data_IF_297952213681
#
_entry.id   IF_297952213681
#
_cell.length_a   1.000
_cell.length_b   1.000
_cell.length_c   1.000
_cell.angle_alpha   90.00
_cell.angle_beta   90.00
_cell.angle_gamma   90.00
#
_symmetry.space_group_name_H-M   'P 1'
#
loop_
_entity.id
_entity.type
_entity.pdbx_description
1 polymer ?
#
# COMPACT_ATOMS: atom_id res chain seq x y z
N UNK A 1 -11.75 3.27 18.34
CA UNK A 1 -11.33 4.64 17.36
C UNK A 1 -10.87 3.06 16.21
N UNK A 2 -12.17 3.52 15.07
CA UNK A 2 -11.67 2.54 13.91
C UNK A 2 -10.88 2.48 13.15
N UNK A 3 -10.46 1.52 12.76
CA UNK A 3 -9.49 1.65 11.58
C UNK A 3 -10.12 1.85 10.14
N UNK A 4 -9.53 1.73 9.31
CA UNK A 4 -10.07 2.41 7.69
C UNK A 4 -8.76 1.67 6.84
N UNK A 5 -9.02 1.12 5.52
CA UNK A 5 -8.40 0.87 4.68
C UNK A 5 -8.63 0.96 3.61
N UNK A 6 -7.59 1.03 2.15
CA UNK A 6 -8.20 1.38 0.69
C UNK A 6 -7.32 0.41 0.25
N UNK A 7 -8.43 -0.95 -0.42
CA UNK A 7 -7.43 -1.83 -1.16
C UNK A 7 -7.51 -2.01 -3.00
N UNK A 8 -6.29 -1.76 -3.13
CA UNK A 8 -5.96 -1.98 -4.58
C UNK A 8 -6.10 -3.42 -4.83
N UNK A 9 -6.98 -3.96 -5.87
CA UNK A 9 -7.06 -5.41 -6.20
C UNK A 9 -6.27 -5.52 -7.58
N UNK A 10 -5.20 -5.78 -7.94
CA UNK A 10 -4.88 -5.95 -9.14
C UNK A 10 -5.79 -7.06 -10.06
N UNK A 11 -5.80 -6.73 -11.20
CA UNK A 11 -6.59 -7.28 -12.53
C UNK A 11 -5.80 -9.08 -13.33
N UNK A 12 -6.30 -9.39 -13.80
CA UNK A 12 -5.38 -10.68 -14.26
C UNK A 12 -4.53 -10.21 -15.19
N UNK A 13 -4.37 -8.73 -15.59
CA UNK A 13 -3.61 -8.61 -16.97
C UNK A 13 -2.03 -8.24 -15.72
N UNK A 14 -2.25 -7.20 -14.64
CA UNK A 14 -1.03 -7.03 -14.36
C UNK A 14 -0.88 -7.39 -12.77
N UNK A 15 0.32 -8.26 -12.37
CA UNK A 15 1.22 -7.83 -11.74
C UNK A 15 2.01 -7.29 -10.51
N UNK A 16 2.48 -8.22 -9.57
CA UNK A 16 3.71 -7.38 -8.47
C UNK A 16 4.87 -6.74 -9.54
N UNK A 17 5.43 -7.37 -10.35
CA UNK A 17 6.65 -6.87 -11.20
C UNK A 17 5.62 -5.45 -11.84
N UNK A 18 4.81 -5.45 -12.01
CA UNK A 18 4.20 -4.43 -12.50
C UNK A 18 4.03 -2.86 -11.66
N UNK A 19 4.49 -3.12 -10.11
CA UNK A 19 4.46 -2.49 -9.30
C UNK A 19 6.13 -1.73 -9.27
N UNK A 20 7.01 -2.74 -9.24
CA UNK A 20 8.15 -2.48 -9.40
C UNK A 20 8.61 -0.83 -9.78
N UNK A 21 8.40 -0.74 -10.78
CA UNK A 21 8.74 0.86 -11.86
C UNK A 21 8.24 2.06 -10.88
N UNK A 22 7.17 1.96 -10.19
CA UNK A 22 6.47 3.11 -9.55
C UNK A 22 5.99 2.66 -8.20
N UNK A 23 7.34 1.95 -7.68
CA UNK A 23 6.42 1.49 -5.84
C UNK A 23 7.09 2.65 -5.30
N UNK A 24 8.63 3.54 -5.55
CA UNK A 24 8.59 4.55 -4.68
C UNK A 24 7.37 6.01 -5.19
N UNK A 25 7.13 5.95 -6.01
CA UNK A 25 6.27 7.44 -6.02
C UNK A 25 5.00 7.29 -5.28
N UNK A 26 4.09 5.51 -5.50
CA UNK A 26 3.43 5.06 -4.82
C UNK A 26 3.52 4.97 -3.16
N UNK A 27 4.44 4.96 -2.45
CA UNK A 27 4.96 4.69 -1.08
C UNK A 27 5.23 5.98 -0.68
N UNK A 28 5.85 6.94 -1.90
CA UNK A 28 6.23 8.39 -1.39
C UNK A 28 4.86 9.25 -1.58
N UNK A 29 4.07 9.21 -2.08
CA UNK A 29 2.78 9.61 -2.09
C UNK A 29 2.16 9.62 -0.71
N UNK A 30 1.70 8.41 -0.87
CA UNK A 30 1.08 8.17 0.66
C UNK A 30 1.40 8.50 1.89
N UNK A 31 2.81 8.54 1.93
CA UNK A 31 3.50 8.79 3.36
C UNK A 31 3.46 10.25 3.57
N UNK A 32 3.47 11.18 2.55
CA UNK A 32 3.65 12.81 2.23
C UNK A 32 2.26 12.63 2.51
N UNK A 33 1.23 12.33 2.21
CA UNK A 33 -0.12 12.62 2.80
C UNK A 33 -0.77 12.56 4.41
N UNK A 34 -0.05 11.03 4.91
CA UNK A 34 0.49 10.94 6.42
C UNK A 34 1.14 12.14 7.07
N UNK A 35 1.86 12.81 6.20
CA UNK A 35 2.93 13.28 7.66
C UNK A 35 3.60 12.29 7.71
N UNK A 36 4.22 11.31 7.27
CA UNK A 36 5.36 10.55 7.71
C UNK A 36 6.46 9.57 7.01
N UNK A 37 6.74 10.23 6.03
CA UNK A 37 8.13 10.22 5.12
C UNK A 37 9.37 10.34 6.29
N UNK A 38 9.54 8.89 5.79
CA UNK A 38 10.83 8.66 6.75
C UNK A 38 12.09 9.57 5.85
N UNK A 39 13.38 9.52 6.77
CA UNK A 39 15.06 9.80 6.03
C UNK A 39 14.98 9.57 4.73
N UNK A 40 15.98 9.99 4.22
CA UNK A 40 16.77 9.34 3.02
C UNK A 40 17.40 7.89 2.87
N UNK A 41 17.94 8.01 4.12
CA UNK A 41 19.16 6.47 3.79
C UNK A 41 17.70 5.96 3.92
N UNK A 42 16.75 5.65 5.00
CA UNK A 42 15.76 4.68 5.35
C UNK A 42 14.77 4.48 4.12
N UNK A 43 14.15 5.56 3.54
CA UNK A 43 13.44 5.52 2.52
C UNK A 43 14.03 4.70 1.67
N UNK A 44 15.21 4.92 1.10
CA UNK A 44 16.22 4.55 -0.20
C UNK A 44 16.00 2.98 0.36
N UNK A 45 16.96 2.29 1.38
CA UNK A 45 16.30 1.16 1.94
C UNK A 45 14.85 0.08 1.89
N UNK A 46 14.26 0.69 2.33
CA UNK A 46 12.75 0.63 2.21
C UNK A 46 12.69 0.10 0.87
N UNK A 47 12.79 1.06 0.14
CA UNK A 47 12.23 0.82 -1.61
C UNK A 47 12.99 -0.18 -2.28
N UNK A 48 14.05 -0.28 -1.95
CA UNK A 48 14.90 -1.31 -2.59
C UNK A 48 14.76 -2.68 -2.09
N UNK A 49 14.61 -3.13 -1.03
CA UNK A 49 13.97 -4.05 -0.79
C UNK A 49 12.28 -4.82 -1.15
N UNK A 50 12.06 -3.77 -1.27
CA UNK A 50 10.79 -3.87 -1.92
C UNK A 50 10.51 -4.16 -3.74
N UNK A 51 11.41 -3.42 -4.10
CA UNK A 51 11.79 -3.28 -5.63
C UNK A 51 11.97 -4.40 -6.00
N UNK A 52 13.20 -5.07 -4.96
CA UNK A 52 13.86 -6.11 -5.53
C UNK A 52 12.98 -7.34 -5.27
N UNK A 53 11.71 -7.26 -4.14
CA UNK A 53 10.63 -8.42 -4.57
C UNK A 53 9.45 -8.04 -5.23
N UNK A 54 9.20 -6.99 -6.08
CA UNK A 54 8.59 -6.75 -6.98
C UNK A 54 8.89 -6.95 -8.40
N UNK A 55 10.61 -6.54 -8.60
CA UNK A 55 11.07 -7.04 -9.70
C UNK A 55 11.27 -8.81 -10.31
N UNK A 56 10.91 -9.49 -9.49
CA UNK A 56 11.09 -11.27 -9.01
C UNK A 56 9.81 -11.71 -8.98
N UNK A 57 8.59 -10.66 -9.58
CA UNK A 57 6.99 -11.10 -9.27
C UNK A 57 7.07 -11.65 -7.80
N UNK A 58 7.61 -11.13 -6.93
CA UNK A 58 7.20 -11.73 -5.67
C UNK A 58 6.57 -10.23 -4.81
N UNK A 59 5.50 -10.86 -3.42
CA UNK A 59 5.16 -10.41 -2.84
C UNK A 59 5.99 -9.45 -1.95
N UNK A 60 6.17 -8.34 -1.72
CA UNK A 60 7.08 -7.15 -1.25
C UNK A 60 6.20 -6.98 0.40
N UNK A 61 7.12 -6.66 1.29
CA UNK A 61 6.93 -6.51 2.71
C UNK A 61 6.28 -5.24 2.90
N UNK A 62 6.03 -4.23 1.51
CA UNK A 62 4.90 -2.97 1.53
C UNK A 62 6.16 -2.31 2.95
N UNK A 63 5.26 -1.50 3.97
CA UNK A 63 5.49 -0.75 4.85
C UNK A 63 4.62 -0.88 6.08
N UNK A 64 5.23 -1.38 6.85
CA UNK A 64 4.70 -1.92 7.93
C UNK A 64 5.59 -1.69 8.85
N UNK A 65 5.07 -0.31 9.62
CA UNK A 65 5.99 0.51 10.56
C UNK A 65 4.97 0.56 11.68
N UNK A 66 4.98 1.09 12.87
CA UNK A 66 4.03 1.59 13.89
C UNK A 66 4.16 3.15 13.37
N UNK A 67 3.07 3.30 12.40
CA UNK A 67 2.65 4.94 12.01
C UNK A 67 1.42 5.44 11.48
N UNK A 68 1.04 6.22 11.03
CA UNK A 68 -0.54 6.69 11.10
C UNK A 68 -0.70 5.59 9.69
N UNK A 69 -0.63 5.27 8.58
CA UNK A 69 -0.58 4.40 7.24
C UNK A 69 0.47 3.00 7.88
N UNK A 70 -0.28 2.27 7.50
CA UNK A 70 1.03 0.83 6.75
C UNK A 70 0.55 0.74 5.17
N UNK A 71 1.23 0.36 4.42
CA UNK A 71 1.19 -0.09 3.18
C UNK A 71 1.23 -1.60 3.29
N UNK A 72 0.35 -2.47 2.94
CA UNK A 72 0.13 -4.04 3.10
C UNK A 72 0.23 -4.71 1.93
N UNK A 73 0.90 -6.07 1.54
CA UNK A 73 0.53 -7.24 0.78
C UNK A 73 0.21 -8.25 1.21
N UNK A 74 -1.41 -8.64 1.17
CA UNK A 74 -1.76 -10.09 2.12
C UNK A 74 -1.28 -11.00 0.85
N UNK A 75 -1.24 -12.20 1.83
CA UNK A 75 -0.57 -13.56 1.17
C UNK A 75 -1.31 -14.22 0.48
N UNK A 76 -2.73 -14.56 0.29
CA UNK A 76 -3.27 -14.84 -0.99
C UNK A 76 -4.08 -14.12 -1.68
N UNK A 77 -3.68 -12.94 -1.80
CA UNK A 77 -4.47 -12.44 -2.77
C UNK A 77 -3.59 -11.31 -3.50
N UNK A 78 -4.40 -10.86 -4.83
CA UNK A 78 -3.11 -10.27 -5.28
C UNK A 78 -3.80 -8.84 -5.39
N UNK A 79 -3.16 -8.69 -4.28
CA UNK A 79 -3.81 -6.86 -3.99
C UNK A 79 -2.78 -6.03 -3.11
N UNK A 80 -2.79 -5.13 -3.07
CA UNK A 80 -2.35 -4.14 -1.72
C UNK A 80 -2.66 -3.23 -1.64
N UNK A 81 -2.71 -2.81 -0.22
CA UNK A 81 -3.86 -2.03 0.70
C UNK A 81 -3.24 -0.57 1.67
N UNK A 82 -3.80 0.48 1.76
CA UNK A 82 -3.07 1.59 2.72
C UNK A 82 -4.38 1.43 3.82
N UNK A 83 -3.94 1.24 5.19
CA UNK A 83 -4.81 1.11 6.20
C UNK A 83 -3.91 2.05 7.31
N UNK A 84 -4.87 2.38 7.94
CA UNK A 84 -4.93 4.05 9.28
C UNK A 84 -5.35 3.19 10.19
N UNK A 85 -4.48 3.53 11.10
CA UNK A 85 -5.34 3.26 12.63
C UNK A 85 -5.94 4.49 13.13
N UNK A 86 -6.27 5.61 12.64
CA UNK A 86 -6.70 6.91 13.08
C UNK A 86 -7.39 7.46 11.79
N UNK A 87 -8.84 7.24 11.60
CA UNK A 87 -9.20 7.94 10.06
C UNK A 87 -9.59 9.37 10.39
N UNK A 88 -9.30 9.98 11.96
CA UNK A 88 -8.93 11.35 11.78
C UNK A 88 -8.21 12.40 11.54
N UNK A 89 -7.02 11.59 11.50
CA UNK A 89 -5.23 11.55 11.19
C UNK A 89 -4.80 11.65 10.08
N UNK A 90 -5.37 10.57 9.30
CA UNK A 90 -5.01 10.51 7.91
C UNK A 90 -6.07 10.37 7.06
N UNK A 91 -6.21 11.03 5.84
CA UNK A 91 -7.29 11.31 4.65
C UNK A 91 -7.26 10.21 3.43
N UNK A 92 -7.49 8.74 3.89
CA UNK A 92 -7.51 7.81 2.92
C UNK A 92 -7.65 8.10 1.39
N UNK A 93 -8.78 9.13 1.31
CA UNK A 93 -9.56 9.33 0.03
C UNK A 93 -8.49 10.30 -0.87
N UNK A 94 -7.84 10.89 -0.31
CA UNK A 94 -6.44 11.51 -1.11
C UNK A 94 -5.43 10.98 -1.08
N UNK A 95 -5.00 9.39 -0.23
CA UNK A 95 -4.58 8.32 -0.72
C UNK A 95 -5.41 7.81 -1.43
N UNK A 96 -6.32 7.54 -1.69
CA UNK A 96 -6.99 6.89 -2.69
C UNK A 96 -7.02 7.30 -3.98
N UNK A 97 -6.76 8.80 -4.55
CA UNK A 97 -6.98 9.22 -5.11
C UNK A 97 -5.98 8.99 -6.27
N UNK A 98 -4.52 9.60 -5.12
CA UNK A 98 -2.82 9.65 -5.99
C UNK A 98 -2.53 8.26 -6.06
N UNK A 99 -3.04 7.60 -5.65
CA UNK A 99 -2.47 6.20 -5.88
C UNK A 99 -3.39 5.28 -7.32
N UNK A 100 -4.47 5.43 -7.26
CA UNK A 100 -5.59 5.33 -8.76
C UNK A 100 -4.61 6.56 -9.49
N UNK A 101 -4.37 7.50 -9.98
CA UNK A 101 -3.77 8.17 -11.02
C UNK A 101 -2.59 7.23 -10.99
N UNK A 102 -1.72 7.59 -10.12
CA UNK A 102 -0.25 6.73 -10.67
C UNK A 102 -0.36 5.33 -11.22
N UNK A 103 -1.19 4.24 -10.47
CA UNK A 103 -1.85 3.01 -11.26
C UNK A 103 -2.06 3.28 -12.41
N UNK A 104 -3.14 4.05 -12.86
CA UNK A 104 -3.48 4.61 -14.19
C UNK A 104 -2.87 4.91 -15.25
N UNK A 105 -1.70 5.70 -14.89
CA UNK A 105 -0.97 6.64 -15.85
C UNK A 105 0.32 5.22 -16.02
N UNK A 106 0.44 4.47 -14.97
CA UNK A 106 1.16 2.90 -15.47
C UNK A 106 0.46 2.18 -16.68
N UNK A 107 -0.75 1.95 -16.55
CA UNK A 107 -1.28 1.17 -17.31
C UNK A 107 -2.00 -0.57 -16.75
N UNK A 108 -1.31 -0.37 -15.06
CA UNK A 108 -1.68 -1.05 -14.50
C UNK A 108 -3.35 -1.19 -13.91
N UNK A 109 -4.04 -2.32 -14.59
CA UNK A 109 -5.21 -2.33 -14.21
C UNK A 109 -5.51 -3.00 -12.32
N UNK A 110 -6.67 -2.00 -11.93
CA UNK A 110 -6.88 -2.47 -10.38
C UNK A 110 -8.31 -2.19 -10.17
N UNK A 111 -9.24 -2.69 -9.04
CA UNK A 111 -10.52 -2.76 -8.59
C UNK A 111 -10.18 -1.66 -7.10
N UNK A 112 -11.37 -1.43 -6.74
CA UNK A 112 -11.07 -0.15 -5.27
C UNK A 112 -12.06 -1.31 -4.20
N UNK A 113 -11.65 -1.17 -3.09
CA UNK A 113 -12.57 -1.63 -2.31
C UNK A 113 -12.12 -0.65 -0.92
N UNK A 114 -13.07 -0.59 -0.28
CA UNK A 114 -12.85 0.25 1.19
C UNK A 114 -13.46 -1.22 2.27
N UNK A 115 -12.73 -0.73 3.71
CA UNK A 115 -12.96 -1.12 4.74
C UNK A 115 -12.92 -2.51 4.60
N UNK A 116 -12.30 -3.20 3.64
CA UNK A 116 -12.36 -4.58 3.58
C UNK A 116 -10.55 -5.07 4.93
N UNK A 117 -11.11 -6.16 5.32
CA UNK A 117 -9.80 -6.77 6.17
C UNK A 117 -9.53 -5.86 7.49
N UNK A 118 -9.92 -4.73 7.90
CA UNK A 118 -9.89 -3.69 8.66
C UNK A 118 -9.34 -4.90 10.71
N UNK A 119 -10.16 -6.28 10.48
CA UNK A 119 -10.05 -7.14 11.69
C UNK A 119 -8.54 -7.82 11.03
N UNK A 120 -7.84 -7.84 10.14
CA UNK A 120 -7.11 -9.12 10.03
C UNK A 120 -6.21 -8.97 11.16
N UNK A 121 -5.84 -7.52 11.84
CA UNK A 121 -4.87 -8.20 13.24
C UNK A 121 -5.69 -8.61 14.53
N UNK A 122 -7.15 -8.74 14.24
CA UNK A 122 -7.82 -9.01 15.31
C UNK A 122 -7.92 -10.46 15.12
N UNK A 123 -6.98 -11.06 16.25
CA UNK A 123 -6.92 -12.60 16.43
C UNK A 123 -8.61 -13.47 16.31
N UNK A 124 -9.10 -14.22 15.43
CA UNK A 124 -10.06 -15.20 15.35
C UNK A 124 -10.40 -15.22 16.78
N UNK A 125 -11.35 -14.64 17.19
CA UNK A 125 -11.74 -15.11 18.30
C UNK A 125 -12.24 -16.77 18.27
N UNK A 126 -11.81 -17.60 18.86
CA UNK A 126 -12.37 -18.71 18.87
C UNK A 126 -13.46 -19.22 19.70
#
# INVERSE_FOLDING_TARGET
>A
MGKTSVHFILNDKSDYKDLAPIFEELLVSALTVADQVPDAEELQMIVNMNVSDLSENRKPEGYIRKARIRMIFPIDRKEFYFQSYNPKAVDLSKIKEGTSQILSKAGIGFEITEDDDILFDLHPKK
#
